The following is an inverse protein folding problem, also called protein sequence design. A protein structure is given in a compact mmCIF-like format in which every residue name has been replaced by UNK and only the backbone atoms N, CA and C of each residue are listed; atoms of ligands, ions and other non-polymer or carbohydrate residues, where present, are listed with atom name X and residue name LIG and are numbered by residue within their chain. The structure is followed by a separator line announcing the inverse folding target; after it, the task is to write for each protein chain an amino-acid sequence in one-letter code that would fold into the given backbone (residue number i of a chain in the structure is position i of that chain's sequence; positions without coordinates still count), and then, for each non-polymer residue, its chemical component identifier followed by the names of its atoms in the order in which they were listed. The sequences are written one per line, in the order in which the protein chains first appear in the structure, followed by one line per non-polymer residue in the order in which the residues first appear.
data_IF_529801732254
#
_entry.id   IF_529801732254
#
_cell.length_a   1.000
_cell.length_b   1.000
_cell.length_c   1.000
_cell.angle_alpha   90.00
_cell.angle_beta   90.00
_cell.angle_gamma   90.00
#
_symmetry.space_group_name_H-M   'P 1'
#
loop_
_entity.id
_entity.type
_entity.pdbx_description
1 polymer ?
#
# COMPACT_ATOMS: atom_id res chain seq x y z
N UNK A 1 15.39 -33.79 38.96
CA UNK A 1 14.43 -33.20 37.72
C UNK A 1 14.01 -31.66 38.09
N UNK A 2 14.25 -30.82 37.53
CA UNK A 2 13.75 -29.62 38.11
C UNK A 2 13.54 -28.51 36.28
N UNK A 3 12.78 -28.80 36.12
CA UNK A 3 12.47 -28.04 34.85
C UNK A 3 12.07 -26.34 34.82
N UNK A 4 12.89 -25.98 34.26
CA UNK A 4 13.20 -24.27 34.71
C UNK A 4 12.11 -23.75 33.58
N UNK A 5 11.11 -22.71 34.21
CA UNK A 5 10.57 -22.19 33.55
C UNK A 5 10.68 -21.07 32.56
N UNK A 6 10.59 -21.36 31.44
CA UNK A 6 11.26 -19.97 30.69
C UNK A 6 9.97 -19.60 30.28
N UNK A 7 10.06 -18.17 30.75
CA UNK A 7 9.19 -17.09 30.32
C UNK A 7 9.89 -16.35 28.85
N UNK A 8 9.07 -16.73 28.00
CA UNK A 8 9.26 -15.61 26.59
C UNK A 8 9.28 -14.02 27.21
N UNK A 9 10.05 -13.38 27.37
CA UNK A 9 9.85 -12.03 27.68
C UNK A 9 9.76 -11.14 26.08
N UNK A 10 8.57 -11.27 26.03
CA UNK A 10 7.83 -11.07 24.61
C UNK A 10 7.79 -9.48 25.20
N UNK A 11 9.00 -8.16 24.54
CA UNK A 11 8.20 -6.81 24.27
C UNK A 11 7.14 -6.39 24.67
N UNK A 12 6.92 -6.23 26.11
CA UNK A 12 6.34 -6.00 26.48
C UNK A 12 6.28 -3.71 26.75
N UNK A 13 6.67 -3.06 26.21
CA UNK A 13 6.78 -1.92 26.45
C UNK A 13 6.17 -0.83 26.17
N UNK A 14 5.41 -1.20 25.56
CA UNK A 14 3.80 0.04 24.71
C UNK A 14 2.18 -0.88 25.08
N UNK A 15 2.16 -1.86 26.29
CA UNK A 15 0.71 -2.28 26.23
C UNK A 15 -0.36 -1.77 26.31
N UNK A 16 -0.58 -0.35 26.27
CA UNK A 16 -1.68 -0.13 25.33
C UNK A 16 -1.55 0.71 24.80
N UNK A 17 -0.14 2.09 24.54
CA UNK A 17 -0.57 3.21 24.18
C UNK A 17 0.26 2.94 22.55
N UNK A 18 0.44 2.07 22.17
CA UNK A 18 1.02 1.59 20.89
C UNK A 18 0.63 0.43 20.58
N UNK A 19 0.36 0.07 18.78
CA UNK A 19 0.33 -1.32 18.39
C UNK A 19 1.27 -1.59 17.43
N UNK A 20 1.80 -2.96 17.50
CA UNK A 20 3.08 -3.28 16.85
C UNK A 20 2.64 -4.63 16.50
N UNK A 21 3.30 -4.80 15.13
CA UNK A 21 3.41 -6.13 14.25
C UNK A 21 4.93 -6.53 14.05
N UNK A 22 5.40 -8.04 13.92
CA UNK A 22 6.58 -8.17 14.14
C UNK A 22 6.71 -8.19 12.39
N UNK A 23 8.13 -7.98 11.47
CA UNK A 23 8.00 -8.01 10.23
C UNK A 23 8.96 -8.58 10.17
N UNK A 24 8.89 -10.14 9.05
CA UNK A 24 10.01 -10.75 8.56
C UNK A 24 11.16 -9.85 7.82
N UNK A 25 10.80 -9.25 6.91
CA UNK A 25 11.35 -8.75 6.08
C UNK A 25 11.03 -6.96 5.79
N UNK A 26 12.24 -6.10 5.46
CA UNK A 26 12.19 -4.88 5.56
C UNK A 26 12.93 -4.40 4.31
N UNK A 27 12.50 -3.56 3.28
CA UNK A 27 13.45 -3.06 1.80
C UNK A 27 13.54 -2.04 1.82
N UNK A 28 14.68 -1.02 1.64
CA UNK A 28 14.39 0.51 1.14
C UNK A 28 14.85 0.41 -0.49
N UNK A 29 13.79 1.32 -1.32
CA UNK A 29 14.35 1.37 -2.78
C UNK A 29 15.07 2.00 -2.85
N UNK A 30 16.50 1.95 -3.51
CA UNK A 30 17.60 2.70 -3.91
C UNK A 30 17.27 3.52 -5.17
N UNK A 31 16.97 4.49 -5.66
CA UNK A 31 17.52 4.66 -7.01
C UNK A 31 18.58 5.03 -7.50
N UNK A 32 18.47 4.24 -8.66
CA UNK A 32 20.18 4.54 -9.42
C UNK A 32 20.41 5.67 -9.50
N UNK A 33 21.80 5.77 -9.00
CA UNK A 33 22.14 8.31 -9.12
C UNK A 33 21.50 8.33 -11.11
N UNK A 34 20.85 9.09 -11.09
CA UNK A 34 20.63 10.08 -12.40
C UNK A 34 22.36 10.20 -12.85
N UNK A 35 22.72 9.67 -13.24
CA UNK A 35 24.34 9.81 -14.31
C UNK A 35 24.07 11.52 -14.15
N UNK A 36 25.48 12.03 -14.40
CA UNK A 36 25.24 12.83 -14.78
C UNK A 36 26.11 13.00 -16.28
N UNK A 37 25.06 13.58 -17.42
CA UNK A 37 25.06 13.39 -18.34
C UNK A 37 26.50 13.51 -18.82
N UNK A 38 26.99 12.24 -19.88
CA UNK A 38 28.21 11.82 -19.71
C UNK A 38 28.70 13.08 -20.87
N UNK A 39 29.86 13.38 -20.34
CA UNK A 39 30.66 14.30 -21.06
C UNK A 39 31.20 14.26 -22.27
N UNK A 40 30.87 14.67 -22.97
CA UNK A 40 31.66 13.94 -24.98
C UNK A 40 32.63 13.09 -24.55
N UNK A 41 32.65 11.65 -24.77
CA UNK A 41 33.79 11.44 -24.52
C UNK A 41 34.17 9.79 -23.55
N UNK A 42 33.26 9.49 -22.61
CA UNK A 42 33.12 8.83 -21.62
C UNK A 42 32.11 7.95 -22.53
N UNK A 43 32.61 6.49 -22.32
CA UNK A 43 31.74 5.40 -22.58
C UNK A 43 30.62 5.60 -21.65
N UNK A 44 29.30 4.64 -21.97
CA UNK A 44 28.38 4.31 -21.43
C UNK A 44 28.66 3.52 -20.67
N UNK A 45 28.64 4.30 -19.06
CA UNK A 45 29.53 3.48 -18.06
C UNK A 45 28.23 3.17 -17.17
N UNK A 46 27.52 1.67 -17.61
CA UNK A 46 26.62 1.09 -17.08
C UNK A 46 25.75 2.15 -15.71
N UNK A 47 24.65 2.68 -15.71
CA UNK A 47 23.73 3.26 -15.12
C UNK A 47 23.23 1.71 -14.08
N UNK A 48 23.82 2.64 -12.77
CA UNK A 48 23.34 1.24 -11.63
C UNK A 48 21.83 1.03 -12.14
N UNK A 49 21.68 -0.43 -11.91
CA UNK A 49 20.18 -0.89 -12.05
C UNK A 49 19.93 -0.18 -10.82
N UNK A 50 18.13 0.01 -10.36
CA UNK A 50 17.71 0.29 -9.74
C UNK A 50 17.44 -0.91 -8.56
N UNK A 51 17.24 -0.55 -7.08
CA UNK A 51 18.04 -1.84 -6.02
C UNK A 51 17.79 -1.29 -4.99
N UNK A 52 17.07 -2.82 -3.90
CA UNK A 52 16.47 -3.04 -3.29
C UNK A 52 17.87 -3.16 -2.04
N UNK A 53 17.56 -2.45 -1.06
CA UNK A 53 18.50 -2.60 0.19
C UNK A 53 17.77 -3.35 1.14
N UNK A 54 17.73 -4.74 1.34
CA UNK A 54 17.08 -5.47 2.40
C UNK A 54 17.41 -5.81 3.50
N UNK A 55 16.67 -6.07 4.27
CA UNK A 55 17.15 -6.12 5.92
C UNK A 55 15.85 -7.34 6.54
N UNK A 56 16.71 -8.33 6.79
CA UNK A 56 15.44 -9.70 7.33
C UNK A 56 15.45 -9.23 9.00
N UNK A 57 14.74 -9.96 9.35
CA UNK A 57 14.35 -10.16 10.88
C UNK A 57 15.39 -11.68 11.47
N UNK A 58 16.33 -11.19 11.76
CA UNK A 58 16.94 -12.40 12.91
C UNK A 58 17.58 -12.45 13.82
N UNK A 59 17.79 -13.06 14.91
CA UNK A 59 18.47 -12.92 16.09
C UNK A 59 19.86 -12.24 15.98
N UNK A 60 20.95 -12.14 15.13
CA UNK A 60 22.05 -11.38 14.92
C UNK A 60 21.78 -10.24 14.95
N UNK A 61 21.06 -9.42 14.07
CA UNK A 61 20.65 -8.01 13.07
C UNK A 61 19.49 -7.66 14.40
N UNK A 62 18.52 -8.67 14.71
CA UNK A 62 17.79 -7.95 15.71
C UNK A 62 16.49 -8.25 14.89
N UNK A 63 14.93 -8.21 15.87
CA UNK A 63 13.98 -8.25 15.31
C UNK A 63 13.46 -7.11 14.56
N UNK A 64 13.18 -7.23 13.44
CA UNK A 64 11.74 -5.68 12.81
C UNK A 64 10.91 -6.25 13.09
N UNK A 65 10.52 -4.54 13.53
CA UNK A 65 8.79 -4.15 14.33
C UNK A 65 8.92 -3.35 13.91
N UNK A 66 7.29 -2.73 13.31
CA UNK A 66 6.61 -2.07 12.78
C UNK A 66 5.89 -1.84 13.93
N UNK A 67 5.70 -0.17 14.38
CA UNK A 67 4.96 0.03 15.73
C UNK A 67 4.21 1.33 15.29
N UNK A 68 3.17 1.54 15.44
CA UNK A 68 1.65 2.62 15.19
C UNK A 68 1.43 2.72 16.85
N UNK A 69 1.81 4.70 17.40
CA UNK A 69 1.29 5.33 18.59
C UNK A 69 0.12 5.14 18.71
N UNK A 70 -0.86 5.38 19.55
CA UNK A 70 -2.38 6.30 19.38
C UNK A 70 -1.87 7.74 18.83
N UNK A 71 -1.42 8.26 19.17
CA UNK A 71 -0.86 9.96 18.72
C UNK A 71 -0.81 10.28 16.98
N UNK A 72 -0.63 8.69 16.39
CA UNK A 72 -0.35 8.82 14.92
C UNK A 72 1.21 8.44 14.55
N UNK A 73 1.87 8.57 15.29
CA UNK A 73 3.27 8.10 14.91
C UNK A 73 3.72 6.82 14.25
N UNK A 74 4.29 6.67 13.18
CA UNK A 74 4.55 5.06 12.64
C UNK A 74 6.57 4.82 13.07
N UNK A 75 6.67 4.21 13.36
CA UNK A 75 8.16 3.69 13.50
C UNK A 75 8.35 2.74 12.68
N UNK A 76 9.22 2.07 11.78
CA UNK A 76 9.75 1.02 11.98
C UNK A 76 11.49 0.53 12.69
N UNK A 77 11.64 -0.42 13.06
CA UNK A 77 13.08 -0.35 14.20
C UNK A 77 13.03 -1.98 13.66
N UNK A 78 14.82 -2.16 14.09
CA UNK A 78 14.98 -3.13 14.48
C UNK A 78 16.18 -3.42 15.18
N UNK A 79 15.66 -4.09 16.03
CA UNK A 79 16.58 -3.99 17.65
C UNK A 79 16.31 -2.82 18.31
N UNK A 80 17.47 -1.86 18.53
CA UNK A 80 17.68 -0.74 19.01
C UNK A 80 17.85 0.49 18.10
N UNK A 81 17.65 0.13 16.52
CA UNK A 81 17.72 0.86 15.82
C UNK A 81 16.86 1.64 14.57
N UNK A 82 16.67 2.57 14.64
CA UNK A 82 15.17 3.24 14.21
C UNK A 82 15.60 3.63 12.87
N UNK A 83 14.78 2.56 11.84
CA UNK A 83 14.73 2.43 10.49
C UNK A 83 13.62 3.99 9.41
N UNK A 84 12.41 3.20 9.83
CA UNK A 84 11.57 4.70 9.29
C UNK A 84 10.77 4.98 10.99
N UNK A 85 10.54 6.95 10.78
CA UNK A 85 9.80 7.38 11.76
C UNK A 85 9.19 8.61 11.12
N UNK A 86 8.20 8.74 11.19
CA UNK A 86 6.94 9.79 10.54
C UNK A 86 6.26 9.73 11.27
N UNK A 87 4.88 10.94 11.37
CA UNK A 87 3.33 11.20 11.31
C UNK A 87 3.14 10.57 10.58
N UNK A 88 1.98 9.86 11.04
CA UNK A 88 0.54 9.78 9.87
C UNK A 88 -0.52 10.94 9.81
N UNK A 89 -0.93 11.71 10.66
CA UNK A 89 -1.17 13.02 11.04
C UNK A 89 -1.33 13.81 9.70
N UNK A 90 -1.91 13.92 8.72
CA UNK A 90 -1.81 15.20 8.04
C UNK A 90 -1.05 13.90 6.67
N UNK A 91 -0.75 12.89 6.52
CA UNK A 91 -0.03 12.68 5.20
C UNK A 91 -0.39 11.91 4.34
N UNK A 92 -1.97 12.30 4.04
CA UNK A 92 -2.66 12.29 2.93
C UNK A 92 -1.88 12.42 1.56
N UNK A 93 -1.41 13.46 1.80
CA UNK A 93 -1.25 14.27 0.28
C UNK A 93 0.24 13.81 0.28
N UNK A 94 1.04 13.44 0.71
CA UNK A 94 2.58 12.80 0.74
C UNK A 94 3.06 11.77 0.57
N UNK A 95 1.90 10.70 1.38
CA UNK A 95 2.15 9.02 2.25
C UNK A 95 1.18 8.45 0.82
N UNK A 96 1.58 7.52 0.09
CA UNK A 96 0.88 6.47 -0.34
C UNK A 96 1.15 5.10 0.17
N UNK A 97 0.27 4.52 0.17
CA UNK A 97 0.34 3.15 0.84
C UNK A 97 -0.57 1.87 0.13
N UNK A 98 0.44 0.59 -0.66
CA UNK A 98 -0.53 -0.22 -1.14
C UNK A 98 0.05 -1.34 -0.69
N UNK A 99 -0.85 -2.47 -0.24
CA UNK A 99 -0.92 -3.49 0.26
C UNK A 99 -0.78 -4.42 -0.83
N UNK A 100 0.22 -5.64 -0.72
CA UNK A 100 0.17 -7.01 -1.56
C UNK A 100 -0.27 -7.92 -0.62
N UNK A 101 -0.91 -8.76 -0.18
CA UNK A 101 -0.89 -10.17 0.35
C UNK A 101 -0.99 -9.67 1.56
N UNK A 102 0.62 -10.44 2.34
CA UNK A 102 1.03 -9.80 3.79
C UNK A 102 2.06 -8.40 3.39
N UNK A 103 2.27 -7.90 2.91
CA UNK A 103 3.12 -6.96 2.12
C UNK A 103 2.54 -5.72 2.00
N UNK A 104 3.19 -4.71 2.74
CA UNK A 104 2.90 -3.62 2.54
C UNK A 104 4.50 -2.52 1.92
N UNK A 105 3.79 -1.74 0.28
CA UNK A 105 4.40 -0.45 -0.02
C UNK A 105 3.88 0.55 0.12
N UNK A 106 5.44 1.19 0.79
CA UNK A 106 4.74 2.40 1.02
C UNK A 106 5.81 3.68 0.29
N UNK A 107 5.16 4.30 -0.67
CA UNK A 107 5.43 5.37 -1.34
C UNK A 107 5.87 6.93 -0.16
N UNK A 108 6.73 7.60 -0.25
CA UNK A 108 6.86 9.00 0.19
C UNK A 108 6.78 10.34 -1.07
N UNK A 109 6.40 10.83 -1.00
CA UNK A 109 7.24 12.48 -1.95
C UNK A 109 6.85 13.49 -1.09
N UNK A 110 8.25 14.16 -0.30
CA UNK A 110 8.20 15.04 0.29
C UNK A 110 9.53 16.20 -0.82
N UNK A 111 8.73 17.30 -1.01
CA UNK A 111 9.67 18.69 -1.73
C UNK A 111 10.59 18.08 -3.04
N UNK A 112 9.56 17.30 -3.60
CA UNK A 112 9.71 17.01 -4.92
C UNK A 112 10.90 15.37 -5.04
N UNK A 113 11.10 14.82 -3.48
CA UNK A 113 12.14 13.69 -3.19
C UNK A 113 10.85 12.79 -3.23
N UNK A 114 11.29 11.44 -3.42
CA UNK A 114 10.48 10.39 -3.52
C UNK A 114 11.36 9.39 -2.63
N UNK A 115 10.66 8.75 -1.83
CA UNK A 115 11.50 7.75 -1.59
C UNK A 115 10.51 6.51 -1.34
N UNK A 116 11.16 5.37 -1.43
CA UNK A 116 9.92 3.79 -1.22
C UNK A 116 10.57 3.22 -0.13
N UNK A 117 9.69 2.47 0.39
CA UNK A 117 9.94 1.16 0.90
C UNK A 117 9.00 0.23 1.00
N UNK A 118 9.50 -1.30 1.30
CA UNK A 118 8.33 -2.24 1.77
C UNK A 118 8.47 -2.88 2.90
N UNK A 119 7.90 -3.59 3.39
CA UNK A 119 7.27 -4.59 4.69
C UNK A 119 6.55 -5.53 4.11
N UNK A 120 7.04 -6.59 4.64
CA UNK A 120 6.83 -8.32 4.65
C UNK A 120 6.46 -8.81 5.99
N UNK A 121 5.13 -8.91 6.98
CA UNK A 121 4.87 -9.28 7.86
C UNK A 121 5.04 -10.45 8.32
N UNK A 122 5.76 -11.01 10.01
CA UNK A 122 6.32 -11.78 10.21
C UNK A 122 4.98 -12.79 10.95
N UNK A 123 5.36 -14.06 11.15
CA UNK A 123 4.26 -15.17 12.19
C UNK A 123 4.57 -16.43 11.87
N UNK A 124 4.39 -16.66 13.01
CA UNK A 124 4.07 -18.82 12.76
C UNK A 124 4.05 -19.14 11.39
N UNK A 125 3.05 -18.78 11.07
CA UNK A 125 2.24 -18.79 9.43
C UNK A 125 2.12 -17.58 8.46
N UNK A 126 1.95 -18.06 7.42
CA UNK A 126 1.66 -17.60 6.22
C UNK A 126 0.23 -16.99 6.74
N UNK A 127 -0.91 -17.71 7.74
CA UNK A 127 -2.19 -17.35 7.69
C UNK A 127 -2.07 -16.12 9.08
N UNK A 128 -1.11 -16.02 9.75
CA UNK A 128 -0.44 -15.28 10.45
C UNK A 128 -0.03 -14.06 10.54
N UNK A 129 0.83 -13.89 9.44
CA UNK A 129 1.44 -12.81 8.65
C UNK A 129 0.29 -11.96 8.09
N UNK A 130 -0.75 -12.64 7.31
CA UNK A 130 -1.66 -11.86 6.70
C UNK A 130 -2.64 -11.37 7.66
N UNK A 131 -2.80 -12.38 8.73
CA UNK A 131 -3.85 -11.70 9.75
C UNK A 131 -2.81 -10.49 10.58
N UNK A 132 -1.54 -10.08 10.49
CA UNK A 132 -0.94 -9.11 11.49
C UNK A 132 -1.00 -7.79 10.54
N UNK A 133 -0.75 -8.22 9.18
CA UNK A 133 -1.23 -7.52 7.79
C UNK A 133 -2.07 -6.91 7.63
N UNK A 134 -3.13 -7.50 7.93
CA UNK A 134 -4.95 -6.85 8.33
C UNK A 134 -5.03 -6.06 9.15
N UNK A 135 -4.03 -6.31 10.23
CA UNK A 135 -4.46 -5.36 11.37
C UNK A 135 -3.98 -4.36 11.53
N UNK A 136 -2.44 -4.79 10.85
CA UNK A 136 -1.66 -3.25 10.92
C UNK A 136 -2.79 -2.01 9.20
N UNK A 137 -3.53 -2.64 8.39
CA UNK A 137 -4.15 -1.89 7.77
C UNK A 137 -5.16 -1.09 8.08
N UNK A 138 -5.98 -2.11 8.95
CA UNK A 138 -7.06 -1.22 9.54
C UNK A 138 -6.18 -0.14 10.71
N UNK A 139 -5.25 -0.17 11.09
CA UNK A 139 -4.45 0.71 11.86
C UNK A 139 -4.33 1.90 11.44
N UNK A 140 -3.63 1.77 10.09
CA UNK A 140 -3.15 2.75 8.75
C UNK A 140 -4.51 3.37 8.37
N UNK A 141 -5.70 2.35 7.94
CA UNK A 141 -6.55 3.17 7.24
C UNK A 141 -7.41 4.44 8.13
N UNK A 142 -7.12 4.36 9.52
CA UNK A 142 -7.58 5.33 10.40
C UNK A 142 -7.18 6.76 10.06
N UNK A 143 -5.75 7.12 9.67
CA UNK A 143 -4.79 8.01 9.09
C UNK A 143 -4.99 8.29 7.59
N UNK A 144 -4.38 7.06 6.46
CA UNK A 144 -4.35 7.43 5.21
C UNK A 144 -4.98 6.32 4.26
N UNK A 145 -5.69 6.34 2.96
CA UNK A 145 -6.48 5.01 2.75
C UNK A 145 -4.89 4.24 2.52
N UNK A 146 -5.07 3.04 2.36
CA UNK A 146 -4.11 1.87 1.94
C UNK A 146 -5.28 0.91 0.50
N UNK A 147 -3.86 1.34 -0.45
CA UNK A 147 -4.88 0.89 -1.53
C UNK A 147 -4.54 -0.54 -1.96
N UNK A 148 -5.47 -1.32 -1.94
CA UNK A 148 -5.49 -3.19 -2.35
C UNK A 148 -5.62 -3.41 -3.97
N UNK A 149 -4.60 -3.70 -4.20
CA UNK A 149 -4.77 -4.28 -5.38
C UNK A 149 -5.32 -5.73 -6.65
N UNK A 150 -6.18 -6.36 -5.34
CA UNK A 150 -6.99 -7.37 -5.53
C UNK A 150 -8.23 -6.34 -5.80
N UNK A 151 -8.51 -6.09 -7.36
CA UNK A 151 -9.21 -5.96 -8.56
C UNK A 151 -10.60 -5.53 -8.28
N UNK A 152 -10.93 -4.69 -9.38
CA UNK A 152 -12.04 -4.54 -9.60
C UNK A 152 -13.08 -3.05 -8.73
N UNK A 153 -12.64 -2.11 -9.55
CA UNK A 153 -13.68 -0.59 -9.15
C UNK A 153 -15.39 -1.14 -9.42
N UNK A 154 -16.11 -0.21 -9.03
CA UNK A 154 -17.57 -0.85 -8.83
C UNK A 154 -17.67 -1.32 -10.41
N UNK A 155 -17.87 -2.58 -10.50
CA UNK A 155 -18.23 -3.23 -11.83
C UNK A 155 -19.80 -2.88 -11.66
N UNK A 156 -20.16 -1.78 -12.77
CA UNK A 156 -21.65 -1.46 -13.08
C UNK A 156 -22.55 -2.36 -13.38
N UNK A 157 -23.43 -2.93 -12.95
CA UNK A 157 -24.16 -3.96 -12.51
C UNK A 157 -24.87 -4.36 -13.71
N UNK A 158 -24.94 -5.83 -13.94
CA UNK A 158 -25.44 -6.64 -14.83
C UNK A 158 -26.64 -6.08 -16.08
N UNK A 159 -26.40 -5.35 -17.21
CA UNK A 159 -27.48 -5.29 -17.69
C UNK A 159 -28.72 -6.39 -17.78
N UNK A 160 -29.68 -6.15 -17.56
CA UNK A 160 -30.84 -7.14 -17.27
C UNK A 160 -31.20 -7.21 -19.24
N UNK A 161 -31.32 -8.34 -19.73
CA UNK A 161 -31.91 -8.42 -20.96
C UNK A 161 -33.22 -9.24 -21.14
N UNK A 162 -34.08 -8.95 -20.91
CA UNK A 162 -35.69 -8.83 -20.72
C UNK A 162 -36.21 -9.87 -21.69
N UNK A 163 -36.22 -11.53 -21.06
CA UNK A 163 -37.36 -12.81 -21.22
C UNK A 163 -38.13 -13.30 -20.14
N UNK A 164 -39.07 -13.94 -20.05
CA UNK A 164 -39.86 -14.77 -19.82
C UNK A 164 -39.99 -15.51 -18.28
N UNK A 165 -41.30 -14.50 -17.61
CA UNK A 165 -41.78 -15.31 -16.70
C UNK A 165 -42.26 -16.88 -15.62
N UNK A 166 -42.07 -16.00 -14.23
CA UNK A 166 -43.03 -16.64 -13.05
C UNK A 166 -42.93 -18.89 -12.97
N UNK A 167 -43.42 -19.06 -12.30
CA UNK A 167 -43.75 -18.11 -10.12
C UNK A 167 -43.35 -19.20 -9.66
N UNK A 168 -42.98 -18.23 -8.69
CA UNK A 168 -43.00 -18.54 -6.85
C UNK A 168 -42.90 -20.09 -6.07
N UNK A 169 -42.52 -19.73 -4.79
CA UNK A 169 -42.16 -18.73 -3.51
C UNK A 169 -41.21 -19.36 -2.75
N UNK A 170 -40.91 -18.50 -1.91
CA UNK A 170 -40.94 -18.04 -0.16
C UNK A 170 -39.40 -17.33 0.45
N UNK A 171 -39.66 -16.12 0.38
CA UNK A 171 -39.91 -15.68 1.88
C UNK A 171 -38.92 -15.35 2.64
N UNK A 172 -37.45 -14.45 2.89
CA UNK A 172 -38.22 -12.37 3.08
C UNK A 172 -36.90 -12.30 4.07
N UNK A 173 -36.42 -11.32 3.49
CA UNK A 173 -36.82 -9.78 4.03
C UNK A 173 -35.70 -8.81 3.59
N UNK A 174 -35.83 -8.26 2.57
CA UNK A 174 -36.36 -6.52 3.05
C UNK A 174 -35.35 -5.49 2.74
N UNK A 175 -35.01 -4.97 1.95
CA UNK A 175 -34.58 -3.39 2.10
C UNK A 175 -35.19 -3.04 1.27
N UNK A 176 -36.20 -2.06 1.19
CA UNK A 176 -36.58 -1.25 0.03
C UNK A 176 -36.40 0.43 0.49
N UNK A 177 -35.52 0.84 -0.64
CA UNK A 177 -36.41 2.77 -0.74
C UNK A 177 -36.98 2.48 -2.16
N UNK A 178 -37.85 3.44 -2.33
CA UNK A 178 -38.46 3.61 -3.52
C UNK A 178 -37.71 5.05 -4.84
N UNK A 179 -37.93 4.67 -5.96
CA UNK A 179 -37.32 5.33 -6.72
C UNK A 179 -39.01 6.02 -7.23
N UNK A 180 -39.14 7.30 -7.81
CA UNK A 180 -40.54 7.76 -8.53
C UNK A 180 -39.56 8.59 -9.19
N UNK A 181 -39.59 8.24 -10.53
CA UNK A 181 -39.92 9.65 -11.85
C UNK A 181 -40.30 11.17 -11.51
N UNK A 182 -39.37 12.11 -12.18
CA UNK A 182 -39.09 12.05 -13.92
C UNK A 182 -38.79 13.49 -14.00
N UNK A 183 -38.89 13.47 -15.53
CA UNK A 183 -39.15 14.60 -16.45
C UNK A 183 -37.91 15.58 -16.84
N UNK A 184 -37.41 15.44 -18.34
CA UNK A 184 -37.41 16.05 -19.03
C UNK A 184 -36.77 17.48 -19.10
N UNK A 185 -35.65 17.72 -20.05
CA UNK A 185 -35.01 19.36 -20.21
C UNK A 185 -33.59 19.07 -21.20
N UNK A 186 -33.22 19.02 -21.88
CA UNK A 186 -31.79 19.08 -22.99
C UNK A 186 -32.76 20.32 -24.20
N UNK A 187 -32.03 21.38 -24.96
CA UNK A 187 -30.94 21.74 -25.02
C UNK A 187 -30.31 23.23 -24.56
N UNK A 188 -29.02 23.62 -24.50
CA UNK A 188 -28.50 25.01 -25.13
C UNK A 188 -26.92 24.53 -25.82
N UNK A 189 -26.62 25.05 -26.81
CA UNK A 189 -25.24 25.16 -27.84
C UNK A 189 -24.25 26.11 -26.67
N UNK A 190 -23.53 25.76 -26.62
CA UNK A 190 -22.06 26.40 -27.69
C UNK A 190 -20.33 26.27 -27.87
N UNK A 191 -19.86 26.70 -29.22
CA UNK A 191 -19.00 26.34 -29.91
C UNK A 191 -17.59 27.10 -29.57
N UNK A 192 -16.84 26.57 -29.49
CA UNK A 192 -15.06 27.14 -29.91
C UNK A 192 -13.92 26.87 -29.06
N UNK A 193 -12.96 26.56 -30.06
CA UNK A 193 -11.72 26.16 -29.82
C UNK A 193 -10.64 27.79 -30.09
N UNK A 194 -8.95 27.34 -29.97
CA UNK A 194 -8.19 26.23 -29.65
C UNK A 194 -6.78 26.53 -28.66
N UNK A 195 -5.94 25.76 -29.20
CA UNK A 195 -4.55 25.75 -28.77
C UNK A 195 -4.03 25.95 -27.54
N UNK A 196 -2.76 24.63 -27.43
CA UNK A 196 -1.72 24.66 -26.74
C UNK A 196 -0.66 23.08 -26.67
N UNK A 197 -0.13 22.97 -27.67
CA UNK A 197 1.04 22.14 -27.74
C UNK A 197 1.53 21.87 -26.56
N UNK A 198 1.84 21.09 -25.94
CA UNK A 198 2.32 20.37 -24.75
C UNK A 198 2.85 18.96 -24.61
N UNK A 199 4.22 18.38 -25.25
CA UNK A 199 4.06 17.30 -24.88
C UNK A 199 3.98 16.76 -23.23
N UNK A 200 3.65 16.03 -22.51
CA UNK A 200 4.17 15.44 -21.54
C UNK A 200 5.23 14.02 -21.16
N UNK A 201 6.46 14.58 -21.12
CA UNK A 201 7.30 13.57 -20.66
C UNK A 201 6.85 12.17 -20.40
N UNK A 202 7.65 11.17 -20.34
CA UNK A 202 7.30 10.03 -20.23
C UNK A 202 7.28 10.05 -18.58
N UNK A 203 5.70 9.93 -18.11
CA UNK A 203 5.64 9.37 -16.65
C UNK A 203 5.53 7.55 -16.47
N UNK A 204 6.94 6.64 -16.47
CA UNK A 204 6.35 5.29 -15.81
C UNK A 204 5.18 5.34 -15.37
N UNK A 205 4.25 4.67 -16.28
CA UNK A 205 2.70 4.37 -14.74
C UNK A 205 3.23 3.29 -14.06
N UNK A 206 2.78 3.72 -12.79
CA UNK A 206 3.27 2.61 -11.77
C UNK A 206 2.42 1.20 -12.29
N UNK A 207 1.52 1.48 -12.90
CA UNK A 207 0.97 -0.25 -13.90
C UNK A 207 1.93 -0.84 -14.48
N UNK A 208 3.14 0.21 -15.06
CA UNK A 208 4.14 -0.89 -15.96
C UNK A 208 5.19 -1.51 -14.64
N UNK A 209 5.56 -0.80 -13.58
CA UNK A 209 6.13 -1.66 -12.81
C UNK A 209 5.86 -3.33 -12.07
N UNK A 210 4.09 -3.06 -12.34
CA UNK A 210 3.47 -3.95 -11.73
C UNK A 210 3.72 -5.69 -12.77
N UNK A 211 3.82 -5.33 -13.86
CA UNK A 211 3.43 -6.42 -15.23
C UNK A 211 5.07 -7.08 -14.74
N UNK A 212 5.92 -6.55 -14.52
CA UNK A 212 7.35 -7.36 -14.79
C UNK A 212 7.53 -8.19 -13.74
N UNK A 213 6.93 -8.33 -12.95
CA UNK A 213 7.06 -9.13 -11.52
C UNK A 213 6.74 -10.89 -11.46
N UNK A 214 6.57 -11.60 -13.15
CA UNK A 214 6.73 -12.67 -13.27
C UNK A 214 7.53 -13.54 -13.88
N UNK A 215 8.82 -13.23 -13.28
CA UNK A 215 9.56 -14.63 -14.06
C UNK A 215 11.32 -14.63 -13.00
N UNK A 216 11.15 -15.97 -13.35
CA UNK A 216 12.10 -16.30 -11.90
C UNK A 216 11.93 -16.54 -10.34
#
# INVERSE_FOLDING_TARGET
MAEAGREHAGLGLFGRDATQWPLQRYGRFMPSGTGEPPGPGLEAGTASSPTWKVFDSNEESGHLVLTIVISGHFFISQGQTLLEGFSLIGSKNWLKIVRRVDCLLFGTTIKNKSRMFRVQFGGDSKARALEHCCGCVQALAQYVPVQAPDGVGPRLGPHPDPLRAGPGPREGCVWSVPLQHGSHGHPEQQQGAPAGSSTPGGRTSLTWLAQNTTDN
#
